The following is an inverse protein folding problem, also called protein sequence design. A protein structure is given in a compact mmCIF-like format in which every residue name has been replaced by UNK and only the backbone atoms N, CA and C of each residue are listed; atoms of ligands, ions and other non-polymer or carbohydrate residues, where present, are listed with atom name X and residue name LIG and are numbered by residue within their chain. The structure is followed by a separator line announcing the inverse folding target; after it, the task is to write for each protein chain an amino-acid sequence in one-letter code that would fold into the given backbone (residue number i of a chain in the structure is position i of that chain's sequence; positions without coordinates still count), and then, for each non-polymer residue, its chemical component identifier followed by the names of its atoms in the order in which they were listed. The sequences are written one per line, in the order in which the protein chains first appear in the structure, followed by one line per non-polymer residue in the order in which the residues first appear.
data_IF_633183643488
#
_entry.id   IF_633183643488
#
_cell.length_a   1.000
_cell.length_b   1.000
_cell.length_c   1.000
_cell.angle_alpha   90.00
_cell.angle_beta   90.00
_cell.angle_gamma   90.00
#
_symmetry.space_group_name_H-M   'P 1'
#
loop_
_entity.id
_entity.type
_entity.pdbx_description
1 polymer ?
#
# COMPACT_ATOMS: atom_id res chain seq x y z
N UNK A 1 3.12 8.86 -21.43
CA UNK A 1 3.58 8.57 -19.44
C UNK A 1 2.49 8.05 -18.59
N UNK A 2 3.06 7.02 -18.28
CA UNK A 2 2.35 5.71 -17.25
C UNK A 2 2.35 6.72 -15.86
N UNK A 3 1.11 6.44 -15.41
CA UNK A 3 1.48 6.63 -13.48
C UNK A 3 0.15 5.37 -13.04
N UNK A 4 0.17 5.87 -11.96
CA UNK A 4 -0.73 5.15 -11.16
C UNK A 4 -1.92 5.93 -10.37
N UNK A 5 -2.66 5.86 -10.68
CA UNK A 5 -4.39 6.56 -10.15
C UNK A 5 -4.25 5.58 -8.44
N UNK A 6 -4.77 6.88 -7.12
CA UNK A 6 -4.97 6.01 -5.98
C UNK A 6 -6.39 7.09 -6.09
N UNK A 7 -7.47 6.14 -5.70
CA UNK A 7 -8.55 6.51 -5.51
C UNK A 7 -9.06 6.71 -4.32
N UNK A 8 -9.38 7.27 -3.55
CA UNK A 8 -10.07 7.59 -1.51
C UNK A 8 -11.44 7.61 -1.51
N UNK A 9 -12.29 7.59 -0.64
CA UNK A 9 -13.50 7.66 0.15
C UNK A 9 -12.88 8.67 1.14
N UNK A 10 -13.13 9.64 1.31
CA UNK A 10 -13.39 10.62 2.25
C UNK A 10 -14.77 10.53 3.44
N UNK A 11 -14.38 10.24 4.57
CA UNK A 11 -15.78 10.18 5.38
C UNK A 11 -15.80 11.86 6.04
N UNK A 12 -17.07 11.62 6.88
CA UNK A 12 -17.62 12.55 7.05
C UNK A 12 -16.81 13.24 8.51
N UNK A 13 -15.64 12.43 8.95
CA UNK A 13 -15.11 12.57 9.91
C UNK A 13 -13.30 13.54 9.57
N UNK A 14 -13.52 13.54 7.80
CA UNK A 14 -11.97 14.28 7.05
C UNK A 14 -10.77 12.98 6.35
N UNK A 15 -11.16 11.91 7.14
CA UNK A 15 -10.42 11.01 7.16
C UNK A 15 -10.59 10.47 5.53
N UNK A 16 -9.33 10.19 4.98
CA UNK A 16 -9.51 9.42 3.66
C UNK A 16 -9.20 8.24 3.61
N UNK A 17 -9.30 7.41 2.89
CA UNK A 17 -9.09 5.65 2.97
C UNK A 17 -9.45 5.30 1.77
N UNK A 18 -7.76 5.03 0.77
CA UNK A 18 -7.40 4.61 -0.11
C UNK A 18 -8.58 3.45 -0.64
N UNK A 19 -9.00 3.15 -2.18
CA UNK A 19 -10.06 2.22 -1.93
C UNK A 19 -9.30 1.43 -3.12
N UNK A 20 -8.40 1.89 -3.82
CA UNK A 20 -8.26 1.79 -5.48
C UNK A 20 -6.36 1.64 -5.83
N UNK A 21 -6.01 1.37 -6.10
CA UNK A 21 -4.52 1.45 -7.12
C UNK A 21 -4.59 1.04 -8.47
N UNK A 22 -4.50 1.71 -9.50
CA UNK A 22 -4.82 1.24 -10.72
C UNK A 22 -3.76 2.18 -11.60
N UNK A 23 -3.02 1.12 -12.67
CA UNK A 23 -1.92 1.64 -13.40
C UNK A 23 -2.72 2.07 -14.31
N UNK A 24 -2.34 3.47 -15.32
CA UNK A 24 -2.48 4.10 -15.89
C UNK A 24 -1.45 4.01 -17.33
N UNK A 25 -2.01 3.08 -18.10
CA UNK A 25 -0.99 2.97 -19.33
C UNK A 25 -0.87 3.93 -20.56
N UNK A 26 0.12 4.98 -21.18
CA UNK A 26 0.19 5.43 -21.78
C UNK A 26 -0.15 5.40 -23.16
N UNK A 27 0.16 4.47 -23.29
CA UNK A 27 -0.25 3.21 -24.23
C UNK A 27 0.91 3.94 -25.87
N UNK A 28 1.92 4.35 -25.99
CA UNK A 28 2.65 5.06 -26.44
C UNK A 28 4.14 3.68 -26.83
N UNK A 29 4.57 3.81 -27.98
CA UNK A 29 5.53 3.08 -28.53
C UNK A 29 6.88 3.40 -28.02
N UNK A 30 7.58 4.59 -27.53
CA UNK A 30 8.56 5.04 -27.12
C UNK A 30 8.51 5.23 -25.83
N UNK A 31 7.43 4.45 -24.67
CA UNK A 31 7.69 4.44 -23.23
C UNK A 31 7.73 2.96 -23.24
N UNK A 32 8.97 2.78 -22.25
CA UNK A 32 9.94 1.67 -21.80
C UNK A 32 8.35 0.85 -20.90
N UNK A 33 7.73 1.66 -20.33
CA UNK A 33 7.07 1.07 -18.94
C UNK A 33 5.32 1.35 -19.78
N UNK A 34 5.45 1.06 -20.86
CA UNK A 34 4.35 0.82 -21.85
C UNK A 34 4.10 -0.60 -21.90
N UNK A 35 2.81 -1.09 -22.35
CA UNK A 35 2.65 -2.08 -22.49
C UNK A 35 2.53 -2.23 -23.95
N UNK A 36 2.58 -1.51 -25.04
CA UNK A 36 2.73 -1.06 -26.41
C UNK A 36 4.43 -0.53 -26.93
N UNK A 37 5.33 -0.62 -26.00
CA UNK A 37 6.69 -0.32 -26.18
C UNK A 37 6.98 -1.49 -27.49
N UNK A 38 7.46 -0.92 -28.03
CA UNK A 38 8.38 -1.48 -29.44
C UNK A 38 9.56 -1.28 -29.66
N UNK A 39 10.45 -1.99 -29.28
CA UNK A 39 11.93 -1.65 -29.70
C UNK A 39 12.75 -1.64 -30.92
N UNK A 40 11.55 -2.17 -32.31
CA UNK A 40 12.32 -2.22 -33.22
C UNK A 40 12.53 -1.46 -33.89
N UNK A 41 11.38 0.22 -33.37
CA UNK A 41 11.31 1.22 -34.01
C UNK A 41 12.31 2.42 -33.98
N UNK A 42 13.04 2.19 -32.79
CA UNK A 42 14.16 3.01 -32.12
C UNK A 42 15.23 2.42 -30.72
N UNK A 43 16.20 3.72 -30.94
CA UNK A 43 17.11 3.15 -29.72
C UNK A 43 16.66 3.69 -28.44
N UNK A 44 16.40 2.57 -26.87
CA UNK A 44 15.53 3.05 -26.13
C UNK A 44 15.84 3.41 -25.36
N UNK A 45 17.51 3.40 -25.19
CA UNK A 45 18.48 4.36 -24.17
C UNK A 45 18.02 5.83 -24.63
N UNK A 46 18.14 6.14 -25.70
CA UNK A 46 18.50 7.57 -25.88
C UNK A 46 16.70 8.22 -26.42
N UNK A 47 15.06 7.44 -26.77
CA UNK A 47 14.33 7.95 -26.82
C UNK A 47 12.95 7.53 -26.13
N UNK A 48 13.43 6.52 -25.15
CA UNK A 48 12.24 6.18 -24.64
C UNK A 48 12.48 6.84 -23.52
N UNK A 49 10.96 7.35 -22.27
CA UNK A 49 10.63 7.42 -21.35
C UNK A 49 10.34 6.41 -20.92
N UNK A 50 10.93 6.16 -19.41
CA UNK A 50 11.31 5.30 -18.17
C UNK A 50 10.81 5.24 -16.88
N UNK A 51 10.77 7.00 -17.07
CA UNK A 51 9.98 7.31 -15.53
C UNK A 51 8.72 7.34 -15.49
N UNK A 52 7.67 7.24 -14.57
CA UNK A 52 6.28 7.38 -14.50
C UNK A 52 6.18 8.41 -14.12
N UNK A 53 4.84 9.24 -14.89
CA UNK A 53 5.11 10.41 -13.86
C UNK A 53 4.49 10.20 -12.57
N UNK A 54 4.20 11.66 -11.48
CA UNK A 54 3.98 11.24 -10.28
C UNK A 54 2.07 11.08 -10.41
N UNK A 55 1.96 10.03 -9.50
CA UNK A 55 0.86 9.67 -8.63
C UNK A 55 -0.09 10.35 -8.75
N UNK A 56 -1.00 10.07 -9.35
CA UNK A 56 -2.43 10.76 -9.00
C UNK A 56 -3.33 10.45 -7.59
N UNK A 57 -3.84 11.14 -7.28
CA UNK A 57 -4.67 10.93 -5.99
C UNK A 57 -6.06 11.59 -6.24
N UNK A 58 -7.46 11.00 -6.05
CA UNK A 58 -8.43 11.18 -6.19
C UNK A 58 -9.74 11.16 -5.54
N UNK A 59 -10.42 12.06 -4.78
CA UNK A 59 -11.57 11.19 -3.64
C UNK A 59 -12.83 11.07 -4.98
N UNK A 60 -13.21 9.66 -4.25
CA UNK A 60 -14.32 9.53 -5.56
C UNK A 60 -15.37 9.68 -4.52
N UNK A 61 -15.68 8.99 -3.33
CA UNK A 61 -16.65 9.02 -2.77
C UNK A 61 -16.76 9.46 -0.65
N UNK A 62 -18.10 10.21 -1.29
CA UNK A 62 -18.41 11.03 0.19
C UNK A 62 -19.25 10.28 0.92
N UNK A 63 -18.98 9.03 2.28
CA UNK A 63 -20.12 8.22 2.54
C UNK A 63 -20.25 9.58 3.98
N UNK A 64 -21.72 9.63 4.67
CA UNK A 64 -22.04 10.67 5.69
C UNK A 64 -22.06 10.42 6.63
N UNK A 65 -21.45 9.13 7.23
CA UNK A 65 -20.90 8.42 7.72
C UNK A 65 -19.22 8.86 8.27
N UNK A 66 -18.58 8.27 9.47
CA UNK A 66 -17.27 8.46 10.25
C UNK A 66 -16.60 6.83 9.64
N UNK A 67 -15.35 7.11 9.53
CA UNK A 67 -14.87 6.32 9.50
C UNK A 67 -14.89 4.90 10.68
N UNK A 68 -14.18 3.75 10.36
CA UNK A 68 -14.10 2.53 11.47
C UNK A 68 -13.42 3.39 12.31
N UNK A 69 -12.24 3.61 12.45
CA UNK A 69 -11.02 4.24 13.19
C UNK A 69 -11.94 4.94 14.36
N UNK A 70 -12.49 6.29 13.89
CA UNK A 70 -13.40 7.14 14.56
C UNK A 70 -14.55 6.29 15.39
N UNK A 71 -15.28 5.40 14.61
CA UNK A 71 -16.60 4.64 15.39
C UNK A 71 -15.86 3.93 16.75
N UNK A 72 -14.64 3.61 17.22
CA UNK A 72 -13.97 2.81 17.75
C UNK A 72 -14.26 0.86 17.03
N UNK A 73 -14.15 1.16 15.89
CA UNK A 73 -14.27 -0.37 15.21
C UNK A 73 -13.57 -0.93 14.80
N UNK A 74 -12.24 -1.02 15.05
CA UNK A 74 -11.04 -1.76 14.86
C UNK A 74 -11.62 -2.72 13.66
N UNK A 75 -10.94 -2.49 12.92
CA UNK A 75 -10.82 -3.78 11.69
C UNK A 75 -9.64 -4.72 11.91
N UNK A 76 -9.68 -5.93 12.05
CA UNK A 76 -8.51 -7.01 12.28
C UNK A 76 -8.08 -6.79 11.26
N UNK A 77 -6.75 -6.48 10.98
CA UNK A 77 -5.57 -6.32 9.82
C UNK A 77 -5.94 -6.34 8.70
N UNK A 78 -6.17 -5.21 7.56
CA UNK A 78 -6.43 -5.22 6.66
C UNK A 78 -5.44 -4.87 6.31
N UNK A 79 -4.57 -5.39 5.49
CA UNK A 79 -2.73 -5.90 4.78
C UNK A 79 -2.50 -4.19 4.37
N UNK A 80 -2.81 -3.09 4.80
CA UNK A 80 -2.34 -2.03 4.36
C UNK A 80 -0.88 -1.58 5.65
N UNK A 81 0.14 -1.14 4.25
CA UNK A 81 1.48 -0.90 4.93
C UNK A 81 1.35 0.43 5.70
N UNK A 82 1.21 0.73 6.78
CA UNK A 82 0.46 1.30 7.28
C UNK A 82 1.89 1.59 9.08
N UNK A 83 2.95 2.09 8.79
CA UNK A 83 3.76 2.74 9.21
C UNK A 83 3.06 2.66 10.95
N UNK A 84 3.36 1.32 11.87
CA UNK A 84 3.09 1.38 13.37
C UNK A 84 3.58 2.73 13.77
N UNK A 85 3.09 3.70 14.78
CA UNK A 85 3.25 4.16 16.08
C UNK A 85 2.82 3.43 16.99
N UNK A 86 3.76 2.35 17.66
CA UNK A 86 3.49 1.47 18.40
C UNK A 86 3.81 2.51 19.84
N UNK A 87 2.76 2.72 20.96
CA UNK A 87 3.22 2.78 22.21
C UNK A 87 3.98 1.51 23.06
N UNK A 88 4.84 1.87 23.78
CA UNK A 88 5.94 1.31 24.57
C UNK A 88 5.17 0.72 25.32
N UNK A 89 4.71 -0.75 25.71
CA UNK A 89 4.33 -1.12 27.31
C UNK A 89 5.49 -2.14 27.70
N UNK A 90 6.66 -1.99 28.36
CA UNK A 90 7.64 -2.86 28.88
C UNK A 90 6.96 -3.26 30.33
N UNK A 91 6.30 -4.62 30.08
CA UNK A 91 6.46 -5.57 31.39
C UNK A 91 7.47 -6.74 30.77
N UNK A 92 8.78 -6.67 31.85
CA UNK A 92 9.68 -7.34 32.10
C UNK A 92 9.50 -8.42 33.34
N UNK A 93 9.03 -9.45 32.91
CA UNK A 93 9.38 -10.67 33.90
C UNK A 93 9.94 -12.02 33.96
N UNK A 94 11.19 -12.06 34.37
CA UNK A 94 11.96 -12.96 34.56
C UNK A 94 11.38 -14.57 34.52
N UNK A 95 12.04 -15.40 34.37
CA UNK A 95 12.64 -17.12 34.47
C UNK A 95 11.38 -17.68 35.33
N UNK A 96 11.62 -18.76 34.94
CA UNK A 96 12.94 -19.79 35.65
C UNK A 96 12.91 -21.33 34.86
N UNK A 97 13.63 -22.13 34.79
CA UNK A 97 14.05 -23.40 34.38
C UNK A 97 13.11 -24.60 35.38
N UNK A 98 12.79 -25.77 34.67
CA UNK A 98 12.78 -27.08 35.19
C UNK A 98 13.38 -28.36 34.20
N UNK A 99 14.39 -28.85 34.30
CA UNK A 99 14.57 -29.88 34.07
C UNK A 99 13.80 -31.10 34.48
N UNK A 100 12.99 -31.64 33.60
CA UNK A 100 12.64 -33.26 33.77
C UNK A 100 13.55 -34.36 32.84
N UNK A 101 14.28 -35.19 33.47
CA UNK A 101 15.16 -35.72 33.30
C UNK A 101 14.33 -37.57 33.35
N UNK A 102 13.45 -38.22 33.03
CA UNK A 102 13.59 -39.55 33.05
C UNK A 102 13.60 -40.62 31.53
N UNK A 103 14.50 -41.26 31.61
CA UNK A 103 15.03 -42.34 30.62
C UNK A 103 13.98 -43.39 30.61
N UNK A 104 12.72 -43.91 29.46
CA UNK A 104 12.61 -44.69 29.72
C UNK A 104 13.03 -46.12 29.37
N UNK A 105 13.05 -47.27 30.28
CA UNK A 105 13.05 -48.50 30.23
C UNK A 105 13.66 -49.11 29.41
#
# INVERSE_FOLDING_TARGET
MCFYITTYRQYSCGHEIPELRQWVDCNQRRCRLSQRHDPTEHSCPDECTDIPRVDQHLVVGWPPFQCNACRGIHTANGNGNGTTSEPSSSEDEESEEEEEEEMEL
#
